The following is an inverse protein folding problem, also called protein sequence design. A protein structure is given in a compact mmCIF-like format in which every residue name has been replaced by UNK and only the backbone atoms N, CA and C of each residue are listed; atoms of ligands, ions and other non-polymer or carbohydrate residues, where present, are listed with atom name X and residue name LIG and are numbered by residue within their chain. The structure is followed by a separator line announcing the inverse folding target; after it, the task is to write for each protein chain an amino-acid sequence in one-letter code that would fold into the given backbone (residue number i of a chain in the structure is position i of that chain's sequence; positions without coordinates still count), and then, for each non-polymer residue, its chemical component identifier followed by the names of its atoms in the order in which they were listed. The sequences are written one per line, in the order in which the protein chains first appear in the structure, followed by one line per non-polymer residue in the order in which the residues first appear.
data_IF_699159004276
#
_entry.id   IF_699159004276
#
_cell.length_a   1.000
_cell.length_b   1.000
_cell.length_c   1.000
_cell.angle_alpha   90.00
_cell.angle_beta   90.00
_cell.angle_gamma   90.00
#
_symmetry.space_group_name_H-M   'P 1'
#
loop_
_entity.id
_entity.type
_entity.pdbx_description
1 polymer ?
#
# COMPACT_ATOMS: atom_id res chain seq x y z
N UNK A 1 -2.48 -31.54 -3.03
CA UNK A 1 -2.61 -30.71 -2.10
C UNK A 1 -1.97 -29.84 -2.00
N UNK A 2 -0.90 -30.20 -1.47
CA UNK A 2 0.09 -29.34 -0.91
C UNK A 2 0.88 -28.75 -1.10
N UNK A 3 1.01 -28.72 -2.75
CA UNK A 3 1.45 -27.95 -3.93
C UNK A 3 0.48 -26.95 -4.48
N UNK A 4 -1.01 -27.23 -4.06
CA UNK A 4 -1.72 -25.78 -4.01
C UNK A 4 -1.46 -25.21 -3.08
N UNK A 5 -1.35 -25.58 -1.98
CA UNK A 5 -1.09 -24.50 -0.38
C UNK A 5 0.43 -23.89 -0.89
N UNK A 6 1.10 -24.58 -1.15
CA UNK A 6 2.70 -23.61 -1.39
C UNK A 6 2.09 -22.90 -2.54
N UNK A 7 1.66 -22.84 -3.53
CA UNK A 7 1.27 -21.56 -4.65
C UNK A 7 0.74 -20.95 -3.94
N UNK A 8 -0.26 -21.26 -3.47
CA UNK A 8 -1.71 -19.95 -2.63
C UNK A 8 -0.56 -18.70 -1.65
N UNK A 9 0.78 -19.90 -0.59
CA UNK A 9 1.19 -18.96 -0.05
C UNK A 9 2.17 -17.93 -0.70
N UNK A 10 2.81 -18.86 -2.20
CA UNK A 10 4.27 -17.90 -2.41
C UNK A 10 3.52 -17.07 -3.40
N UNK A 11 2.03 -16.92 -4.02
CA UNK A 11 1.07 -15.96 -4.66
C UNK A 11 0.93 -15.02 -3.60
N UNK A 12 0.77 -14.99 -2.38
CA UNK A 12 0.08 -13.98 -1.34
C UNK A 12 1.22 -13.54 -0.88
N UNK A 13 2.53 -13.66 -0.98
CA UNK A 13 3.51 -12.82 0.24
C UNK A 13 3.92 -12.31 -1.27
N UNK A 14 4.26 -13.25 -2.16
CA UNK A 14 4.82 -12.41 -3.43
C UNK A 14 3.99 -10.70 -3.96
N UNK A 15 2.72 -11.37 -4.11
CA UNK A 15 2.15 -10.15 -4.25
C UNK A 15 1.41 -9.10 -3.02
N UNK A 16 2.46 -9.02 -1.44
CA UNK A 16 2.00 -8.81 -0.61
C UNK A 16 1.55 -7.27 -0.35
N UNK A 17 1.37 -6.30 -1.72
CA UNK A 17 0.97 -5.03 -1.76
C UNK A 17 -0.52 -5.60 -2.22
N UNK A 18 -0.95 -6.07 -3.09
CA UNK A 18 -2.72 -6.28 -3.17
C UNK A 18 -3.24 -7.05 -2.07
N UNK A 19 -2.00 -8.16 -1.17
CA UNK A 19 -2.59 -8.65 -0.44
C UNK A 19 -3.45 -7.61 0.71
N UNK A 20 -2.16 -6.85 1.26
CA UNK A 20 -2.59 -5.70 2.55
C UNK A 20 -3.93 -4.90 2.21
N UNK A 21 -3.79 -4.28 0.41
CA UNK A 21 -4.97 -3.89 0.32
C UNK A 21 -6.55 -4.70 0.05
N UNK A 22 -6.13 -5.81 -0.19
CA UNK A 22 -7.49 -6.65 0.17
C UNK A 22 -7.97 -7.11 1.20
N UNK A 23 -6.41 -6.96 2.51
CA UNK A 23 -6.94 -7.62 3.83
C UNK A 23 -7.57 -6.46 4.50
N UNK A 24 -7.49 -5.25 3.90
CA UNK A 24 -7.66 -3.53 4.63
C UNK A 24 -8.52 -3.77 4.51
N UNK A 25 -9.47 -3.62 2.93
CA UNK A 25 -10.58 -3.43 2.37
C UNK A 25 -11.54 -4.53 3.26
N UNK A 26 -11.26 -5.59 3.52
CA UNK A 26 -11.79 -6.69 4.49
C UNK A 26 -12.35 -6.52 6.13
N UNK A 27 -11.24 -5.78 6.34
CA UNK A 27 -11.39 -4.70 7.35
C UNK A 27 -12.39 -3.75 7.52
N UNK A 28 -11.88 -3.20 6.73
CA UNK A 28 -13.12 -1.81 6.67
C UNK A 28 -14.35 -2.19 6.35
N UNK A 29 -14.99 -3.21 5.51
CA UNK A 29 -15.91 -3.75 5.43
C UNK A 29 -16.41 -4.57 6.73
N UNK A 30 -15.86 -4.94 7.48
CA UNK A 30 -16.29 -5.91 8.81
C UNK A 30 -16.67 -4.72 9.83
N UNK A 31 -15.62 -3.46 9.91
CA UNK A 31 -15.93 -2.05 10.46
C UNK A 31 -17.22 -1.78 10.23
N UNK A 32 -17.83 -1.08 8.54
CA UNK A 32 -18.65 -0.70 8.21
C UNK A 32 -19.95 -1.84 8.93
N UNK A 33 -19.92 -2.90 8.74
CA UNK A 33 -20.85 -3.81 8.96
C UNK A 33 -21.51 -3.58 10.10
N UNK A 34 -20.25 -3.26 11.30
CA UNK A 34 -20.55 -3.07 12.89
C UNK A 34 -20.85 -1.76 13.20
N UNK A 35 -20.76 -0.90 12.31
CA UNK A 35 -20.85 0.69 12.49
C UNK A 35 -22.78 0.51 13.29
N UNK A 36 -22.69 1.66 14.14
CA UNK A 36 -24.23 2.04 14.49
C UNK A 36 -25.27 2.19 13.47
N UNK A 37 -26.55 2.39 12.75
CA UNK A 37 -27.20 2.43 11.94
C UNK A 37 -28.31 3.35 12.13
N UNK A 38 -27.98 4.37 11.27
CA UNK A 38 -27.94 4.56 9.82
C UNK A 38 -26.50 4.71 9.68
N UNK A 39 -26.03 3.98 8.64
CA UNK A 39 -24.64 4.19 8.08
C UNK A 39 -24.45 5.11 7.37
N UNK A 40 -23.83 6.55 7.84
CA UNK A 40 -23.61 7.58 6.82
C UNK A 40 -22.30 7.21 5.27
N UNK A 41 -22.24 8.02 4.54
CA UNK A 41 -20.92 8.18 3.80
C UNK A 41 -19.98 8.34 4.05
N UNK A 42 -19.78 9.41 5.30
CA UNK A 42 -18.48 9.85 5.59
C UNK A 42 -18.13 8.71 6.79
N UNK A 43 -18.86 7.79 7.41
CA UNK A 43 -18.84 7.24 8.13
C UNK A 43 -17.83 5.98 7.02
N UNK A 44 -18.45 5.41 6.19
CA UNK A 44 -18.22 4.39 5.30
C UNK A 44 -16.61 5.04 4.74
N UNK A 45 -16.50 6.51 3.84
CA UNK A 45 -15.20 6.69 3.66
C UNK A 45 -14.27 6.94 4.75
N UNK A 46 -14.53 7.12 5.94
CA UNK A 46 -13.63 6.87 7.67
C UNK A 46 -13.39 5.69 7.38
N UNK A 47 -13.82 4.42 7.80
CA UNK A 47 -13.40 3.32 8.09
C UNK A 47 -12.71 2.67 6.73
N UNK A 48 -12.73 3.18 5.49
CA UNK A 48 -11.88 2.71 4.15
C UNK A 48 -10.57 2.91 4.58
N UNK A 49 -10.65 4.53 4.44
CA UNK A 49 -9.83 5.25 4.52
C UNK A 49 -8.76 4.81 6.01
N UNK A 50 -9.25 4.31 7.25
CA UNK A 50 -8.57 4.02 7.86
C UNK A 50 -7.88 2.61 8.45
N UNK A 51 -8.60 1.70 7.13
CA UNK A 51 -7.95 0.51 7.08
C UNK A 51 -7.17 0.36 6.37
N UNK A 52 -6.64 1.18 5.15
CA UNK A 52 -6.27 1.40 4.42
C UNK A 52 -5.00 1.82 4.34
N UNK A 53 -5.46 2.73 5.06
CA UNK A 53 -3.91 3.39 5.82
C UNK A 53 -3.25 2.31 6.91
N UNK A 54 -4.13 1.68 7.62
CA UNK A 54 -3.16 0.34 8.45
C UNK A 54 -2.33 -0.63 7.57
N UNK A 55 -3.64 -0.96 6.64
CA UNK A 55 -3.42 -2.04 5.99
C UNK A 55 -2.05 -2.07 4.99
N UNK A 56 -2.29 -0.96 4.19
CA UNK A 56 -1.73 -0.38 3.07
C UNK A 56 -0.04 0.12 3.36
N UNK A 57 0.07 0.43 3.85
CA UNK A 57 0.79 1.56 4.58
C UNK A 57 1.12 1.13 5.41
N UNK A 58 0.88 1.19 6.92
CA UNK A 58 1.26 0.60 7.65
C UNK A 58 1.87 -0.48 7.87
N UNK A 59 1.01 -2.00 7.87
CA UNK A 59 1.85 -3.02 7.54
C UNK A 59 2.90 -3.35 6.04
N UNK A 60 1.70 -2.94 5.00
CA UNK A 60 2.34 -3.43 3.36
C UNK A 60 3.83 -3.13 3.81
N UNK A 61 4.04 -1.56 4.14
CA UNK A 61 5.79 -0.64 4.10
C UNK A 61 6.15 -1.90 5.07
N UNK A 62 5.87 -2.14 6.09
CA UNK A 62 6.71 -2.44 6.99
C UNK A 62 7.21 -4.23 6.58
N UNK A 63 6.43 -4.80 5.81
CA UNK A 63 6.75 -5.70 5.04
C UNK A 63 7.47 -5.89 3.97
N UNK A 64 7.69 -4.53 3.42
CA UNK A 64 8.39 -4.21 2.24
C UNK A 64 9.93 -3.70 2.99
N UNK A 65 9.72 -3.16 3.98
CA UNK A 65 11.28 -2.59 4.92
C UNK A 65 11.85 -4.43 5.56
N UNK A 66 10.80 -4.99 6.16
CA UNK A 66 11.68 -6.35 6.66
C UNK A 66 12.18 -7.16 5.37
N UNK A 67 11.55 -6.86 4.06
CA UNK A 67 11.83 -7.97 2.81
C UNK A 67 13.07 -7.14 2.17
N UNK A 68 13.28 -5.62 2.08
CA UNK A 68 14.33 -5.22 1.62
C UNK A 68 15.51 -5.21 2.39
N UNK A 69 15.46 -5.45 3.95
CA UNK A 69 16.42 -5.30 5.13
C UNK A 69 17.32 -6.64 5.14
N UNK A 70 16.73 -7.60 5.04
CA UNK A 70 17.01 -8.69 5.69
C UNK A 70 17.11 -9.33 4.49
N UNK A 71 16.04 -9.72 3.23
CA UNK A 71 15.91 -10.67 1.86
C UNK A 71 16.69 -9.79 0.52
N UNK A 72 17.12 -8.88 1.12
CA UNK A 72 17.41 -7.81 -0.41
C UNK A 72 17.96 -8.43 -1.86
N UNK A 73 18.56 -9.38 -1.21
CA UNK A 73 19.66 -10.11 -2.33
C UNK A 73 17.87 -11.13 -3.39
N UNK A 74 17.15 -11.76 -2.55
CA UNK A 74 16.17 -12.08 -2.84
C UNK A 74 14.97 -11.71 -3.72
N UNK A 75 15.12 -10.11 -2.94
CA UNK A 75 14.29 -9.09 -3.45
C UNK A 75 14.70 -8.82 -4.79
N UNK A 76 15.98 -8.47 -4.98
CA UNK A 76 16.44 -8.17 -6.40
C UNK A 76 16.93 -8.95 -7.37
N UNK A 77 16.55 -9.58 -7.11
CA UNK A 77 16.28 -11.18 -8.07
C UNK A 77 14.76 -11.09 -8.52
N UNK A 78 14.18 -11.14 -7.36
CA UNK A 78 12.73 -11.30 -7.84
C UNK A 78 11.92 -10.01 -9.00
N UNK A 79 12.60 -9.22 -8.17
CA UNK A 79 12.95 -7.60 -9.78
C UNK A 79 13.47 -8.10 -10.81
N UNK A 80 14.47 -8.77 -10.84
CA UNK A 80 15.26 -8.99 -11.94
C UNK A 80 16.19 -7.56 -12.04
N UNK A 81 16.70 -7.21 -10.86
CA UNK A 81 18.27 -6.44 -10.46
C UNK A 81 19.05 -6.67 -10.15
N UNK A 82 20.06 -6.48 -9.77
CA UNK A 82 21.58 -6.82 -9.04
C UNK A 82 21.36 -6.11 -7.78
N UNK A 83 21.36 -6.79 -7.04
CA UNK A 83 21.70 -7.10 -5.41
C UNK A 83 22.48 -5.72 -5.01
N UNK A 84 22.12 -4.46 -4.27
CA UNK A 84 23.24 -3.23 -3.79
C UNK A 84 22.65 -2.34 -2.86
N UNK A 85 23.40 -1.89 -1.67
CA UNK A 85 22.99 -0.92 -1.16
C UNK A 85 22.12 -0.42 -0.98
N UNK A 86 21.55 0.03 -2.12
CA UNK A 86 20.37 0.60 -2.11
C UNK A 86 19.12 -0.39 -1.92
N UNK A 87 19.11 -1.33 -1.47
CA UNK A 87 17.88 -2.30 -0.80
C UNK A 87 17.94 -1.45 0.39
N UNK A 88 18.93 -1.30 1.56
CA UNK A 88 18.72 -1.00 2.54
C UNK A 88 18.22 0.64 2.84
N UNK A 89 18.33 1.34 1.90
CA UNK A 89 18.00 2.72 1.57
C UNK A 89 16.15 2.32 1.24
N UNK A 90 15.90 1.43 0.30
CA UNK A 90 14.81 1.43 0.12
C UNK A 90 13.63 0.86 1.53
N UNK A 91 14.56 -0.20 1.99
CA UNK A 91 14.30 -0.82 3.15
C UNK A 91 13.92 0.46 4.39
N UNK A 92 14.56 1.01 4.82
CA UNK A 92 14.79 2.33 5.62
C UNK A 92 13.75 3.47 5.35
N UNK A 93 13.70 3.80 3.91
CA UNK A 93 12.60 4.95 3.96
C UNK A 93 10.76 3.90 3.56
N UNK A 94 11.06 2.50 3.39
CA UNK A 94 9.35 1.96 3.74
C UNK A 94 9.37 1.94 5.56
N UNK A 95 10.54 1.89 6.39
CA UNK A 95 10.07 1.72 7.37
C UNK A 95 9.56 3.14 8.18
N UNK A 96 10.28 4.03 7.64
CA UNK A 96 9.44 5.93 7.75
C UNK A 96 8.14 5.63 7.62
N UNK A 97 7.49 5.13 5.91
CA UNK A 97 6.54 5.31 5.67
C UNK A 97 5.72 4.44 6.68
N UNK A 98 5.52 3.11 7.03
CA UNK A 98 4.95 1.98 8.02
C UNK A 98 4.75 3.36 9.32
N UNK A 99 5.99 3.41 9.67
CA UNK A 99 5.76 3.96 11.15
C UNK A 99 5.01 5.71 10.82
N UNK A 100 4.71 6.01 9.70
CA UNK A 100 3.72 6.86 9.96
C UNK A 100 2.26 6.50 9.53
N UNK A 101 2.09 5.55 8.62
CA UNK A 101 1.01 4.46 8.61
C UNK A 101 -0.11 4.31 10.39
N UNK A 102 0.99 3.42 10.77
CA UNK A 102 0.62 2.81 11.81
C UNK A 102 0.32 3.81 13.13
N UNK A 103 0.76 5.39 13.15
CA UNK A 103 0.63 6.33 13.63
C UNK A 103 -0.44 7.08 13.28
N UNK A 104 -1.08 7.29 11.80
CA UNK A 104 -1.94 7.86 11.02
C UNK A 104 -3.07 7.26 11.13
N UNK A 105 -3.30 5.61 10.97
CA UNK A 105 -4.47 5.04 10.85
C UNK A 105 -5.80 5.31 11.57
N UNK A 106 -5.68 5.61 12.39
CA UNK A 106 -7.08 6.44 13.22
C UNK A 106 -6.87 7.45 14.14
N UNK A 107 -6.31 8.57 13.04
CA UNK A 107 -6.09 9.72 13.71
C UNK A 107 -6.36 10.75 13.13
N UNK A 108 -6.50 12.14 12.85
CA UNK A 108 -7.02 13.45 12.37
C UNK A 108 -6.78 12.90 10.75
N UNK A 109 -7.20 13.58 9.89
CA UNK A 109 -7.47 13.71 8.37
C UNK A 109 -6.08 14.21 8.15
N UNK A 110 -5.46 15.06 8.68
CA UNK A 110 -4.06 15.62 8.07
C UNK A 110 -3.35 14.85 8.47
N UNK A 111 -2.68 13.76 9.66
CA UNK A 111 -2.24 13.11 9.83
C UNK A 111 -2.36 12.09 8.96
N UNK A 112 -3.29 11.30 8.24
CA UNK A 112 -3.37 10.37 7.15
C UNK A 112 -3.05 11.02 6.04
N UNK A 113 -3.22 12.20 5.73
CA UNK A 113 -2.55 12.96 4.79
C UNK A 113 -0.90 12.90 4.23
N UNK A 114 -0.42 13.12 5.66
CA UNK A 114 1.22 13.11 5.36
C UNK A 114 1.24 11.61 5.16
N UNK A 115 0.40 10.37 5.84
CA UNK A 115 0.85 9.24 5.85
C UNK A 115 0.68 8.92 4.22
N UNK A 116 -0.10 9.23 3.77
CA UNK A 116 -0.34 8.86 2.17
C UNK A 116 0.46 9.50 0.86
N UNK A 117 0.56 10.86 1.33
CA UNK A 117 1.47 11.39 -0.12
C UNK A 117 2.72 11.17 -0.08
N UNK A 118 3.33 11.07 0.95
CA UNK A 118 4.85 10.74 0.37
C UNK A 118 4.94 9.13 0.17
N UNK A 119 4.35 7.84 0.77
CA UNK A 119 4.35 6.76 -0.05
C UNK A 119 3.65 6.66 -1.26
N UNK A 120 2.39 7.64 -1.85
CA UNK A 120 1.72 7.82 -3.16
C UNK A 120 3.09 8.13 -3.77
N UNK A 121 3.83 9.13 -3.68
CA UNK A 121 4.79 9.46 -4.62
C UNK A 121 5.80 8.55 -5.03
N UNK A 122 6.57 8.00 -3.52
CA UNK A 122 7.40 6.94 -3.97
C UNK A 122 6.87 5.86 -4.89
N UNK A 123 5.94 5.33 -4.72
CA UNK A 123 4.82 4.23 -5.71
C UNK A 123 4.94 4.62 -6.86
N UNK A 124 4.23 5.71 -7.44
CA UNK A 124 4.36 6.70 -8.49
C UNK A 124 6.11 6.67 -9.58
N UNK A 125 6.61 6.78 -8.31
CA UNK A 125 7.61 7.38 -9.15
C UNK A 125 8.70 5.89 -9.59
N UNK A 126 7.90 4.71 -8.52
CA UNK A 126 8.39 3.26 -8.56
C UNK A 126 8.00 2.87 -9.60
N UNK A 127 6.68 2.73 -10.36
CA UNK A 127 5.90 2.71 -11.20
C UNK A 127 6.61 3.37 -12.75
N UNK A 128 7.02 4.11 -12.41
CA UNK A 128 7.35 4.89 -13.56
C UNK A 128 8.69 4.26 -14.16
N UNK A 129 9.32 4.13 -12.34
CA UNK A 129 10.92 3.56 -12.69
C UNK A 129 10.64 1.62 -13.72
N UNK A 130 9.83 1.45 -12.99
CA UNK A 130 9.35 0.08 -14.09
C UNK A 130 9.08 0.06 -15.06
N UNK A 131 8.08 0.90 -15.59
CA UNK A 131 7.82 1.17 -16.79
C UNK A 131 9.00 1.23 -17.42
N UNK A 132 9.92 2.41 -17.17
CA UNK A 132 11.17 2.17 -17.98
C UNK A 132 12.11 1.15 -18.09
N UNK A 133 12.29 0.54 -17.37
CA UNK A 133 13.12 -1.09 -16.93
C UNK A 133 12.06 -2.18 -17.87
N UNK A 134 10.83 -1.97 -18.54
CA UNK A 134 10.17 -2.65 -19.37
C UNK A 134 10.74 -2.31 -20.58
N UNK A 135 10.65 -0.56 -20.87
CA UNK A 135 10.97 -0.49 -22.61
C UNK A 135 11.86 -0.55 -22.30
N UNK A 136 13.36 0.17 -21.72
CA UNK A 136 14.36 -0.33 -22.38
C UNK A 136 15.11 -1.43 -21.82
N UNK A 137 14.98 -2.03 -21.24
CA UNK A 137 15.47 -3.39 -20.66
C UNK A 137 15.37 -4.59 -20.90
N UNK A 138 13.92 -4.31 -21.16
CA UNK A 138 13.50 -5.51 -21.50
C UNK A 138 12.49 -6.43 -20.07
N UNK A 139 13.07 -5.79 -19.09
CA UNK A 139 12.95 -6.59 -18.06
C UNK A 139 11.37 -6.38 -17.33
N UNK A 140 11.39 -7.91 -17.58
CA UNK A 140 9.72 -8.49 -17.53
C UNK A 140 9.68 -9.01 -16.59
N UNK A 141 10.66 -9.23 -15.29
CA UNK A 141 10.58 -9.97 -14.32
C UNK A 141 9.42 -9.77 -13.53
N UNK A 142 8.46 -11.03 -12.61
CA UNK A 142 7.50 -10.94 -11.77
C UNK A 142 7.42 -9.68 -11.27
N UNK A 143 8.34 -9.30 -10.42
CA UNK A 143 8.61 -8.32 -9.47
C UNK A 143 9.07 -6.62 -10.11
N UNK A 144 9.05 -6.48 -11.37
CA UNK A 144 9.05 -5.28 -12.12
C UNK A 144 8.16 -5.36 -12.84
N UNK A 145 7.16 -6.33 -13.77
CA UNK A 145 5.63 -6.22 -14.49
C UNK A 145 4.79 -6.85 -14.21
N UNK A 146 4.73 -7.28 -13.31
CA UNK A 146 3.51 -8.38 -12.30
C UNK A 146 2.49 -6.92 -11.83
N UNK A 147 2.26 -7.63 -10.65
CA UNK A 147 1.22 -6.72 -9.82
C UNK A 147 1.67 -6.10 -9.40
N UNK A 148 2.90 -5.92 -9.06
CA UNK A 148 3.57 -4.75 -8.25
C UNK A 148 3.77 -3.46 -8.98
N UNK A 149 3.38 -3.49 -10.38
CA UNK A 149 3.56 -2.56 -11.38
C UNK A 149 2.15 -1.49 -11.18
N UNK A 150 1.33 -2.32 -11.31
CA UNK A 150 -0.29 -2.01 -11.55
C UNK A 150 -0.62 -1.74 -9.28
N UNK A 151 0.32 -2.20 -8.37
CA UNK A 151 -0.01 -1.79 -7.05
C UNK A 151 0.41 -0.34 -7.03
N UNK A 152 1.65 -0.30 -7.38
CA UNK A 152 2.11 0.93 -7.78
C UNK A 152 1.64 2.42 -7.81
N UNK A 153 0.77 2.18 -9.07
CA UNK A 153 -0.63 2.93 -9.35
C UNK A 153 -1.29 3.03 -8.64
N UNK A 154 -2.40 1.68 -8.13
CA UNK A 154 -3.53 1.32 -7.49
C UNK A 154 -3.89 2.17 -6.48
N UNK A 155 -2.94 1.62 -5.43
CA UNK A 155 -2.71 2.40 -4.01
C UNK A 155 -2.65 3.37 -4.24
N UNK A 156 -1.58 4.36 -4.77
CA UNK A 156 -1.75 5.80 -4.69
C UNK A 156 -3.02 6.55 -4.77
N UNK A 157 -4.00 6.16 -6.29
CA UNK A 157 -5.01 6.62 -6.82
C UNK A 157 -5.81 6.29 -5.43
N UNK A 158 -6.22 5.28 -4.77
CA UNK A 158 -6.83 5.21 -4.64
C UNK A 158 -6.70 5.50 -2.88
N UNK A 159 -5.85 5.77 -2.46
CA UNK A 159 -5.76 6.73 -1.22
C UNK A 159 -5.47 7.79 -1.27
N UNK A 160 -5.18 8.19 -2.30
CA UNK A 160 -6.09 9.73 -2.44
C UNK A 160 -7.09 10.19 -3.11
N UNK A 161 -7.60 9.17 -3.38
CA UNK A 161 -9.40 8.94 -3.71
C UNK A 161 -9.77 9.21 -2.35
N UNK A 162 -9.40 8.35 -1.26
CA UNK A 162 -10.12 8.14 -0.50
C UNK A 162 -10.13 9.49 0.89
N UNK A 163 -8.89 10.00 0.55
CA UNK A 163 -8.25 11.50 0.87
C UNK A 163 -9.17 12.37 0.72
N UNK A 164 -9.60 12.20 -0.61
CA UNK A 164 -10.23 13.44 -1.18
C UNK A 164 -11.79 13.19 -0.64
N UNK A 165 -12.13 12.17 -0.45
CA UNK A 165 -13.71 12.07 -0.48
C UNK A 165 -13.74 11.77 1.01
N UNK A 166 -13.15 12.12 2.13
CA UNK A 166 -12.89 12.02 3.60
C UNK A 166 -13.03 13.41 3.45
N UNK A 167 -12.45 14.75 2.70
CA UNK A 167 -12.34 16.27 2.79
C UNK A 167 -13.54 16.43 2.42
N UNK A 168 -14.12 16.37 1.54
CA UNK A 168 -15.56 16.32 0.87
C UNK A 168 -16.77 16.04 1.97
N UNK A 169 -16.74 14.98 2.59
CA UNK A 169 -17.66 14.77 3.77
C UNK A 169 -17.52 15.52 4.97
N UNK A 170 -15.99 15.78 5.10
CA UNK A 170 -15.85 16.88 6.18
C UNK A 170 -16.81 18.38 5.87
N UNK A 171 -16.60 19.05 4.83
CA UNK A 171 -17.07 19.83 4.31
C UNK A 171 -18.50 20.47 4.60
N UNK A 172 -19.81 19.16 4.60
CA UNK A 172 -21.13 19.00 4.15
C UNK A 172 -21.41 19.20 5.76
N UNK A 173 -20.42 18.91 6.77
CA UNK A 173 -21.04 19.31 8.17
C UNK A 173 -20.63 20.12 8.66
N UNK A 174 -20.22 21.49 8.04
CA UNK A 174 -20.28 22.83 8.43
C UNK A 174 -20.79 23.74 7.64
N UNK A 175 -22.41 23.75 7.80
CA UNK A 175 -23.41 24.74 7.40
C UNK A 175 -22.79 26.17 7.75
N UNK A 176 -22.46 27.26 7.13
CA UNK A 176 -22.45 28.73 7.16
C UNK A 176 -23.68 29.33 7.82
#
# INVERSE_FOLDING_TARGET
MADLIASIIRFVLSNYSLTFLIVGFAFAMAAIARAEKPVSSATVVEKLLSWYVFWSIGVGYFYNFVMHAFFGEMVASFIGWPDSPFQFEVATASLGFSAVGFLAAFRSFDLRLAAVVGPALFMLGAAAGHAYQMVEHRNFAPGNAGVVFYMDIAIPLIGLGLLWLQHRSGRQKMPG
#
